data_IF_077305662348
#
_entry.id   IF_077305662348
#
_cell.length_a   1.000
_cell.length_b   1.000
_cell.length_c   1.000
_cell.angle_alpha   90.00
_cell.angle_beta   90.00
_cell.angle_gamma   90.00
#
_symmetry.space_group_name_H-M   'P 1'
#
loop_
_entity.id
_entity.type
_entity.pdbx_description
1 polymer ?
#
# COMPACT_ATOMS: atom_id res chain seq x y z
N UNK A 1 -1.32 17.73 11.03
CA UNK A 1 -2.47 17.29 11.71
C UNK A 1 -2.47 15.69 11.89
N UNK A 2 -2.42 15.26 10.90
CA UNK A 2 -2.93 13.34 10.01
C UNK A 2 -1.39 13.10 10.64
N UNK A 3 -0.57 13.27 10.58
CA UNK A 3 0.51 12.53 11.12
C UNK A 3 0.45 12.26 12.55
N UNK A 4 -0.36 13.72 13.25
CA UNK A 4 0.04 13.28 14.98
C UNK A 4 -1.37 12.65 15.40
N UNK A 5 -2.50 12.50 14.59
CA UNK A 5 -3.96 11.25 14.75
C UNK A 5 -3.06 10.26 14.95
N UNK A 6 -2.12 9.92 13.73
CA UNK A 6 -2.18 8.82 13.33
C UNK A 6 -1.29 8.19 14.65
N UNK A 7 0.17 9.04 14.63
CA UNK A 7 0.74 8.46 15.96
C UNK A 7 0.23 8.35 17.03
N UNK A 8 -0.18 9.49 18.10
CA UNK A 8 -1.49 9.48 18.85
C UNK A 8 -1.78 8.29 18.88
N UNK A 9 -2.69 8.04 18.27
CA UNK A 9 -3.62 6.57 18.21
C UNK A 9 -2.37 5.65 18.48
N UNK A 10 -1.55 5.01 17.69
CA UNK A 10 -1.07 4.22 16.99
C UNK A 10 -0.17 3.59 19.15
N UNK A 11 0.24 5.09 19.39
CA UNK A 11 1.03 4.91 20.73
C UNK A 11 -0.46 4.41 21.68
N UNK A 12 -1.05 5.32 21.87
CA UNK A 12 -2.89 4.98 22.58
C UNK A 12 -2.71 3.49 22.43
N UNK A 13 -2.68 2.56 21.22
CA UNK A 13 -3.02 1.58 21.33
C UNK A 13 -2.30 0.19 22.47
N UNK A 14 -0.99 1.00 22.44
CA UNK A 14 -0.06 0.03 23.06
C UNK A 14 0.46 0.18 24.63
N UNK A 15 -0.88 1.08 24.91
CA UNK A 15 -1.03 1.81 26.17
C UNK A 15 -2.03 1.42 26.79
N UNK A 16 -2.97 0.70 25.72
CA UNK A 16 -4.39 0.34 26.45
C UNK A 16 -4.81 -0.87 27.01
N UNK A 17 -5.31 -0.23 27.95
CA UNK A 17 -5.91 -2.14 28.80
C UNK A 17 -6.43 -3.19 28.17
N UNK A 18 -6.23 -4.46 28.94
CA UNK A 18 -6.57 -5.63 28.17
C UNK A 18 -8.26 -5.88 28.27
N UNK A 19 -8.86 -6.77 27.35
CA UNK A 19 -10.04 -7.38 28.30
C UNK A 19 -10.59 -7.68 29.58
N UNK A 20 -9.38 -8.40 30.41
CA UNK A 20 -8.83 -8.94 31.53
C UNK A 20 -9.66 -7.32 32.55
N UNK A 21 -9.14 -6.11 32.42
CA UNK A 21 -9.16 -5.07 33.24
C UNK A 21 -10.29 -4.43 32.77
N UNK A 22 -10.82 -4.17 31.69
CA UNK A 22 -12.09 -3.09 31.44
C UNK A 22 -12.97 -3.74 30.24
N UNK A 23 -13.20 -5.11 30.16
CA UNK A 23 -13.79 -5.71 29.71
C UNK A 23 -14.27 -5.41 28.08
N UNK A 24 -15.37 -5.07 27.61
CA UNK A 24 -16.14 -5.01 26.23
C UNK A 24 -15.23 -3.22 25.87
N UNK A 25 -15.26 -3.00 26.65
CA UNK A 25 -14.19 -1.05 26.64
C UNK A 25 -12.95 -1.46 25.76
N UNK A 26 -12.20 -2.77 25.81
CA UNK A 26 -11.39 -3.02 25.23
C UNK A 26 -11.16 -2.77 23.92
N UNK A 27 -11.89 -3.58 23.68
CA UNK A 27 -12.11 -3.97 21.64
C UNK A 27 -12.51 -2.60 21.56
N UNK A 28 -13.84 -2.00 22.03
CA UNK A 28 -14.26 -0.58 21.53
C UNK A 28 -13.38 0.47 21.59
N UNK A 29 -12.63 0.89 22.29
CA UNK A 29 -11.46 1.53 22.42
C UNK A 29 -10.46 1.48 21.23
N UNK A 30 -10.06 0.18 21.46
CA UNK A 30 -9.02 -0.04 20.27
C UNK A 30 -9.98 0.00 18.88
N UNK A 31 -11.27 -0.44 18.69
CA UNK A 31 -11.42 -0.01 17.18
C UNK A 31 -11.74 1.50 17.07
N UNK A 32 -11.92 1.90 18.06
CA UNK A 32 -11.81 3.64 18.04
C UNK A 32 -10.69 4.23 17.32
N UNK A 33 -9.42 3.99 18.20
CA UNK A 33 -8.04 4.16 17.83
C UNK A 33 -7.71 3.59 16.57
N UNK A 34 -8.30 2.36 15.78
CA UNK A 34 -7.61 2.27 14.62
C UNK A 34 -8.87 3.25 13.57
N UNK A 35 -10.26 3.76 14.11
CA UNK A 35 -10.52 4.09 12.42
C UNK A 35 -10.00 6.10 12.92
N UNK A 36 -9.71 6.30 14.23
CA UNK A 36 -8.43 7.38 14.05
C UNK A 36 -7.24 7.68 13.15
N UNK A 37 -6.69 6.26 13.31
CA UNK A 37 -5.71 5.82 12.48
C UNK A 37 -5.77 5.75 11.25
N UNK A 38 -6.72 5.45 10.67
CA UNK A 38 -7.20 5.68 9.52
C UNK A 38 -7.45 7.13 8.42
N UNK A 39 -7.95 7.48 9.67
CA UNK A 39 -8.99 8.67 9.33
C UNK A 39 -7.37 9.82 8.99
N UNK A 40 -6.09 9.26 10.02
CA UNK A 40 -4.83 10.31 9.98
C UNK A 40 -4.19 9.81 8.47
N UNK A 41 -4.03 8.60 8.37
CA UNK A 41 -3.52 7.68 7.72
C UNK A 41 -4.23 8.52 5.78
N UNK A 42 -5.57 8.47 5.66
CA UNK A 42 -6.10 9.26 3.94
C UNK A 42 -5.38 10.22 4.05
N UNK A 43 -4.83 11.07 4.77
CA UNK A 43 -4.63 12.82 4.20
C UNK A 43 -3.12 12.52 3.79
N UNK A 44 -2.29 11.50 4.27
CA UNK A 44 -0.76 11.65 4.21
C UNK A 44 -0.28 10.91 3.01
N UNK A 45 -0.50 9.72 2.62
CA UNK A 45 0.16 9.27 1.52
C UNK A 45 -0.21 10.05 -0.01
N UNK A 46 -1.48 10.62 -0.13
CA UNK A 46 -1.60 11.49 -1.10
C UNK A 46 -0.80 12.97 -0.95
N UNK A 47 0.07 13.28 -0.17
CA UNK A 47 0.55 14.68 -0.09
C UNK A 47 1.80 14.13 -0.36
N UNK A 48 2.41 12.97 0.28
CA UNK A 48 4.05 12.67 -0.12
C UNK A 48 4.29 12.21 -1.28
N UNK A 49 3.16 11.11 -2.00
CA UNK A 49 3.54 11.39 -3.27
C UNK A 49 3.34 12.21 -4.43
N UNK A 50 2.27 13.48 -4.09
CA UNK A 50 2.21 14.51 -4.75
C UNK A 50 3.05 15.42 -4.91
N UNK A 51 3.99 15.65 -3.66
CA UNK A 51 5.04 16.28 -3.44
C UNK A 51 6.74 15.84 -4.12
N UNK A 52 6.52 14.55 -4.04
CA UNK A 52 7.55 13.75 -5.08
C UNK A 52 7.49 13.90 -6.42
N UNK A 53 6.28 13.66 -6.71
CA UNK A 53 5.76 13.61 -8.43
C UNK A 53 5.84 15.38 -8.88
N UNK A 54 5.48 16.53 -8.24
CA UNK A 54 5.46 17.53 -8.50
C UNK A 54 6.69 18.25 -8.87
N UNK A 55 7.60 18.34 -7.63
CA UNK A 55 8.99 18.55 -7.60
C UNK A 55 9.81 17.41 -8.58
N UNK A 56 9.46 16.48 -9.33
CA UNK A 56 10.57 15.56 -10.18
C UNK A 56 10.12 16.40 -11.43
N UNK A 57 11.83 16.21 -12.31
CA UNK A 57 11.41 16.86 -13.51
C UNK A 57 10.45 15.62 -14.34
N UNK A 58 9.73 15.86 -15.34
CA UNK A 58 8.88 15.75 -16.08
C UNK A 58 9.00 13.85 -16.65
N UNK A 59 10.22 13.79 -16.91
CA UNK A 59 10.55 12.54 -17.23
C UNK A 59 11.40 11.52 -16.37
N UNK A 60 10.88 11.92 -15.43
CA UNK A 60 11.34 11.10 -13.85
C UNK A 60 10.13 10.69 -13.36
N UNK A 61 9.28 11.60 -13.47
CA UNK A 61 8.09 11.72 -12.02
C UNK A 61 7.54 9.69 -11.64
N UNK A 62 7.84 9.14 -12.19
CA UNK A 62 7.60 7.74 -12.12
C UNK A 62 9.07 7.27 -10.82
N UNK A 63 9.71 7.21 -10.94
CA UNK A 63 11.46 7.43 -10.12
C UNK A 63 10.98 8.23 -9.11
N UNK A 64 10.69 9.54 -9.02
CA UNK A 64 10.50 10.20 -7.52
C UNK A 64 9.22 9.69 -6.89
N UNK A 65 7.73 9.79 -7.75
CA UNK A 65 6.75 9.08 -7.08
C UNK A 65 7.04 8.04 -5.92
N UNK A 66 7.42 6.73 -6.81
CA UNK A 66 8.29 5.76 -6.06
C UNK A 66 8.80 5.81 -4.94
N UNK A 67 9.69 7.17 -4.71
CA UNK A 67 10.19 7.17 -4.01
C UNK A 67 9.75 7.10 -2.08
N UNK A 68 8.60 7.84 -2.13
CA UNK A 68 7.66 7.76 -0.96
C UNK A 68 7.21 6.48 -0.55
N UNK A 69 6.95 5.55 -1.56
CA UNK A 69 6.56 4.15 -1.44
C UNK A 69 7.23 3.55 -1.34
N UNK A 70 8.89 3.62 -1.20
CA UNK A 70 9.68 2.50 0.00
C UNK A 70 9.31 2.84 1.17
N UNK A 71 8.47 3.43 1.69
CA UNK A 71 7.78 3.95 3.35
C UNK A 71 7.45 2.66 3.77
N UNK A 72 6.52 2.22 3.04
CA UNK A 72 5.92 0.74 3.14
C UNK A 72 6.53 0.09 3.06
N UNK A 73 7.46 -0.72 2.33
CA UNK A 73 8.94 -1.71 2.53
C UNK A 73 9.62 -1.38 3.82
N UNK A 74 10.17 -0.09 3.79
CA UNK A 74 10.95 0.24 4.96
C UNK A 74 9.95 -0.22 6.53
N UNK A 75 8.42 0.52 6.46
CA UNK A 75 7.34 0.18 7.52
C UNK A 75 7.57 -1.38 7.80
N UNK A 76 7.61 -2.47 7.08
CA UNK A 76 7.11 -3.81 6.54
C UNK A 76 8.31 -4.26 7.23
N UNK A 77 9.32 -4.11 6.85
CA UNK A 77 10.65 -4.88 7.66
C UNK A 77 10.66 -4.21 8.77
N UNK A 78 10.70 -2.63 9.47
CA UNK A 78 10.76 -2.49 11.02
C UNK A 78 9.90 -3.25 11.58
N UNK A 79 8.33 -3.19 11.25
CA UNK A 79 7.66 -3.65 12.11
C UNK A 79 7.55 -5.17 12.01
N UNK A 80 8.26 -5.85 11.34
CA UNK A 80 8.06 -7.60 11.07
C UNK A 80 9.24 -7.50 12.06
N UNK A 81 10.67 -7.32 11.92
CA UNK A 81 11.64 -7.18 12.81
C UNK A 81 11.40 -6.78 14.24
N UNK A 82 11.03 -5.57 14.59
CA UNK A 82 10.71 -5.92 16.04
C UNK A 82 9.80 -6.58 16.42
N UNK A 83 8.74 -7.41 16.10
CA UNK A 83 8.07 -8.12 15.93
C UNK A 83 8.67 -9.46 16.29
N UNK A 84 9.77 -9.99 15.50
CA UNK A 84 10.63 -11.14 15.19
C UNK A 84 11.65 -10.69 16.30
N UNK A 85 12.37 -9.90 16.52
CA UNK A 85 13.51 -10.04 17.92
C UNK A 85 12.49 -10.15 19.25
N UNK A 86 11.58 -9.56 19.37
CA UNK A 86 10.42 -9.44 20.54
C UNK A 86 9.96 -11.04 20.56
N UNK A 87 9.99 -11.48 19.87
CA UNK A 87 9.20 -12.70 19.52
C UNK A 87 10.47 -13.79 20.01
N UNK A 88 11.52 -13.87 19.53
CA UNK A 88 12.99 -14.41 19.41
C UNK A 88 13.35 -14.05 21.50
N UNK A 89 13.06 -13.07 21.75
CA UNK A 89 13.74 -13.12 23.09
C UNK A 89 13.04 -12.40 24.23
N UNK A 90 11.85 -12.79 24.07
CA UNK A 90 11.22 -12.99 25.16
C UNK A 90 10.23 -14.05 25.03
N UNK A 91 9.33 -14.97 25.92
CA UNK A 91 8.79 -15.97 26.42
C UNK A 91 7.55 -15.38 25.71
N UNK A 92 6.59 -16.66 25.26
CA UNK A 92 5.25 -16.33 24.92
C UNK A 92 4.25 -16.08 25.74
N UNK A 93 4.43 -15.93 26.82
CA UNK A 93 3.77 -15.60 28.54
C UNK A 93 4.21 -14.11 28.48
N UNK A 94 5.51 -13.67 28.50
CA UNK A 94 5.87 -12.12 28.39
C UNK A 94 5.18 -11.14 26.93
N UNK A 95 5.82 -11.72 26.08
CA UNK A 95 4.97 -11.61 24.78
C UNK A 95 3.88 -11.32 24.72
N UNK A 96 2.82 -12.06 25.29
CA UNK A 96 1.65 -11.43 25.13
C UNK A 96 0.90 -10.28 26.86
N UNK A 97 1.73 -10.97 27.78
CA UNK A 97 1.71 -9.68 28.87
C UNK A 97 1.95 -8.10 28.40
N UNK A 98 2.82 -8.06 28.01
CA UNK A 98 3.46 -6.57 27.47
C UNK A 98 4.47 -6.54 26.00
N UNK A 99 5.16 -7.48 25.81
CA UNK A 99 5.98 -7.63 24.73
C UNK A 99 5.36 -6.98 23.62
N UNK A 100 4.07 -7.23 23.06
CA UNK A 100 3.37 -7.10 22.01
C UNK A 100 3.35 -5.12 22.05
N UNK A 101 3.13 -4.43 23.45
CA UNK A 101 3.08 -3.05 23.85
C UNK A 101 4.41 -2.23 23.09
N UNK A 102 5.32 -2.75 23.54
CA UNK A 102 6.56 -2.39 23.29
C UNK A 102 6.39 -1.95 21.57
N UNK A 103 6.71 -2.64 20.85
CA UNK A 103 6.31 -2.49 19.11
C UNK A 103 5.42 -0.86 18.83
N UNK A 104 4.08 -1.16 19.27
CA UNK A 104 3.38 0.06 19.39
C UNK A 104 3.78 1.96 20.27
N UNK A 105 4.49 1.24 21.30
CA UNK A 105 5.66 2.37 22.09
C UNK A 105 6.46 3.04 20.88
N UNK A 106 7.32 2.06 20.36
CA UNK A 106 8.26 2.46 19.85
C UNK A 106 8.04 3.40 18.94
N UNK A 107 6.88 3.45 18.00
CA UNK A 107 6.57 3.85 16.93
C UNK A 107 5.97 5.61 17.23
N UNK A 108 6.17 5.92 18.53
CA UNK A 108 6.40 7.23 19.46
C UNK A 108 7.51 7.86 18.56
N UNK A 109 8.81 7.31 18.22
CA UNK A 109 10.12 7.84 18.02
C UNK A 109 9.83 8.30 16.78
N UNK A 110 8.73 7.01 15.50
CA UNK A 110 9.11 7.40 14.14
C UNK A 110 8.37 8.79 14.29
N UNK A 111 7.07 8.69 14.70
CA UNK A 111 6.33 9.90 14.97
C UNK A 111 6.89 11.37 14.74
N UNK A 112 7.66 11.34 15.74
CA UNK A 112 8.06 12.52 16.55
C UNK A 112 9.54 13.22 15.40
N UNK A 113 10.02 12.01 14.70
CA UNK A 113 10.87 11.98 13.18
C UNK A 113 10.11 12.89 12.15
N UNK A 114 9.02 11.81 12.19
CA UNK A 114 8.19 12.99 10.59
C UNK A 114 7.68 13.96 10.72
N UNK A 115 7.01 14.55 12.16
CA UNK A 115 6.98 15.84 12.87
C UNK A 115 8.13 16.75 12.33
N UNK A 116 9.26 16.75 13.04
CA UNK A 116 10.64 17.46 12.84
C UNK A 116 10.83 17.49 11.22
N UNK A 117 10.75 16.44 10.48
CA UNK A 117 10.89 16.83 8.71
C UNK A 117 10.07 17.36 8.44
N UNK A 118 8.94 17.08 8.69
CA UNK A 118 7.21 17.60 8.20
C UNK A 118 7.30 19.30 8.36
N UNK A 119 7.88 19.93 9.23
CA UNK A 119 8.09 21.62 10.14
C UNK A 119 9.00 21.86 9.00
N UNK A 120 9.88 21.03 8.99
CA UNK A 120 10.88 22.20 7.67
C UNK A 120 10.46 21.94 6.27
N UNK A 121 9.55 21.73 5.18
CA UNK A 121 9.31 21.31 4.71
C UNK A 121 8.12 22.02 3.83
N UNK A 122 8.92 22.70 3.07
CA UNK A 122 7.65 24.33 2.25
C UNK A 122 6.63 23.39 1.36
N UNK A 123 5.73 23.84 0.89
CA UNK A 123 4.52 23.94 0.17
C UNK A 123 5.08 23.64 -1.48
N UNK A 124 4.22 22.86 -2.62
CA UNK A 124 4.58 22.93 -3.59
C UNK A 124 4.66 23.80 -4.47
N UNK A 125 5.47 24.26 -5.47
CA UNK A 125 6.16 25.51 -6.59
C UNK A 125 4.16 24.89 -7.22
N UNK A 126 3.74 24.12 -7.88
CA UNK A 126 2.43 23.95 -8.42
C UNK A 126 1.59 24.19 -7.51
N UNK A 127 0.80 24.26 -6.37
CA UNK A 127 0.31 24.54 -5.46
C UNK A 127 0.25 25.91 -5.56
N UNK A 128 1.65 26.30 -4.81
CA UNK A 128 2.00 28.04 -5.04
C UNK A 128 1.05 28.84 -6.02
N UNK A 129 1.22 28.45 -7.51
CA UNK A 129 0.92 28.79 -8.32
C UNK A 129 -1.00 28.27 -8.39
N UNK A 130 -1.51 27.42 -8.58
CA UNK A 130 -2.67 27.38 -8.31
C UNK A 130 -3.48 28.68 -7.05
N UNK A 131 -2.79 28.49 -5.94
CA UNK A 131 -3.07 29.47 -5.04
C UNK A 131 -2.68 31.13 -5.40
N UNK A 132 -1.80 31.53 -5.79
CA UNK A 132 -2.05 33.17 -6.65
C UNK A 132 -2.87 33.27 -7.37
N UNK A 133 -3.13 32.21 -8.48
CA UNK A 133 -4.34 32.63 -9.43
C UNK A 133 -5.85 32.03 -9.09
N UNK A 134 -6.31 32.18 -7.51
CA UNK A 134 -7.43 32.32 -6.72
C UNK A 134 -7.99 30.87 -7.65
N UNK A 135 -7.58 30.05 -8.35
CA UNK A 135 -8.00 29.24 -8.79
C UNK A 135 -8.33 27.75 -7.95
N UNK A 136 -8.23 28.03 -7.25
CA UNK A 136 -8.82 26.89 -5.79
C UNK A 136 -10.45 26.57 -5.98
N UNK A 137 -10.59 25.13 -6.03
CA UNK A 137 -12.75 24.94 -5.78
C UNK A 137 -12.91 24.92 -4.76
N UNK A 138 -13.73 25.49 -4.17
CA UNK A 138 -14.07 25.70 -3.20
C UNK A 138 -14.60 24.61 -2.56
N UNK A 139 -14.80 23.01 -3.14
CA UNK A 139 -15.08 22.03 -2.75
C UNK A 139 -14.54 20.91 -4.38
N UNK A 140 -13.27 20.55 -3.61
CA UNK A 140 -12.63 19.44 -4.78
C UNK A 140 -13.32 18.34 -4.97
N UNK A 141 -14.02 18.23 -4.06
CA UNK A 141 -14.55 16.22 -3.89
C UNK A 141 -15.73 16.49 -5.14
N UNK A 142 -16.88 17.35 -5.00
CA UNK A 142 -17.66 17.16 -5.56
C UNK A 142 -17.31 17.48 -7.17
N UNK A 143 -16.70 18.46 -7.35
CA UNK A 143 -15.93 18.81 -8.88
C UNK A 143 -14.97 17.65 -9.15
N UNK A 144 -14.37 16.51 -8.43
CA UNK A 144 -13.79 15.44 -8.59
C UNK A 144 -14.93 14.81 -9.28
N UNK A 145 -16.51 14.19 -8.36
CA UNK A 145 -17.00 13.16 -8.78
C UNK A 145 -17.77 13.61 -10.08
N UNK A 146 -18.09 15.13 -10.39
CA UNK A 146 -18.74 15.77 -11.32
C UNK A 146 -17.76 15.22 -12.81
N UNK A 147 -16.62 15.46 -12.63
CA UNK A 147 -15.86 16.02 -14.03
C UNK A 147 -15.15 14.61 -14.37
N UNK A 148 -14.74 13.84 -13.19
CA UNK A 148 -13.82 12.68 -13.93
C UNK A 148 -14.63 11.52 -13.38
N UNK A 149 -15.58 11.08 -13.33
CA UNK A 149 -16.16 9.77 -12.83
C UNK A 149 -15.63 8.71 -13.22
N UNK A 150 -15.19 8.85 -14.17
CA UNK A 150 -14.77 7.51 -15.20
C UNK A 150 -13.02 7.43 -14.72
N UNK A 151 -12.31 7.99 -14.98
CA UNK A 151 -11.17 8.09 -14.18
C UNK A 151 -10.79 7.70 -12.77
N UNK A 152 -12.21 7.95 -11.87
CA UNK A 152 -12.07 7.77 -10.37
C UNK A 152 -12.07 5.86 -10.20
N UNK A 153 -13.47 5.88 -11.11
CA UNK A 153 -13.91 4.14 -10.95
C UNK A 153 -12.58 3.44 -11.54
N UNK A 154 -11.38 4.12 -12.63
CA UNK A 154 -10.60 3.26 -13.12
C UNK A 154 -9.58 3.06 -12.24
N UNK A 155 -9.01 4.11 -11.72
CA UNK A 155 -8.42 4.14 -10.42
C UNK A 155 -8.31 2.87 -9.41
N UNK A 156 -9.55 3.28 -8.81
CA UNK A 156 -9.97 2.46 -7.66
C UNK A 156 -10.17 0.83 -8.39
N UNK A 157 -10.34 0.75 -10.09
CA UNK A 157 -10.11 -0.64 -10.27
C UNK A 157 -8.69 -1.09 -10.59
N UNK A 158 -7.77 0.09 -11.10
CA UNK A 158 -5.88 -0.67 -11.17
C UNK A 158 -5.43 -0.56 -9.62
N UNK A 159 -6.19 -0.19 -8.52
CA UNK A 159 -5.20 -0.20 -7.30
C UNK A 159 -6.08 -1.36 -6.69
N UNK A 160 -7.10 -2.73 -6.79
CA UNK A 160 -7.75 -3.47 -6.63
C UNK A 160 -6.52 -4.74 -6.03
N UNK A 161 -5.10 -5.12 -7.12
CA UNK A 161 -4.58 -6.09 -6.87
C UNK A 161 -3.60 -5.56 -5.92
N UNK A 162 -3.15 -4.40 -5.76
CA UNK A 162 -2.27 -3.84 -4.87
C UNK A 162 -2.66 -4.37 -3.73
N UNK A 163 -3.99 -3.64 -3.15
CA UNK A 163 -4.66 -3.74 -2.01
C UNK A 163 -5.10 -4.98 -1.25
N UNK A 164 -5.03 -5.94 -2.73
CA UNK A 164 -5.37 -7.68 -2.13
C UNK A 164 -4.12 -8.32 -2.15
N UNK A 165 -3.31 -8.18 -3.25
CA UNK A 165 -1.90 -8.87 -3.31
C UNK A 165 -1.12 -8.92 -2.11
N UNK A 166 -1.04 -7.44 -1.32
CA UNK A 166 -0.47 -7.03 -0.33
C UNK A 166 -1.10 -8.04 0.76
N UNK A 167 -2.14 -7.50 1.01
CA UNK A 167 -2.71 -7.84 2.63
C UNK A 167 -2.84 -9.63 2.77
N UNK A 168 -2.60 -10.22 0.55
CA UNK A 168 -2.26 -11.81 1.09
C UNK A 168 -1.29 -12.01 1.19
N UNK A 169 -0.01 -11.93 0.59
CA UNK A 169 1.19 -12.39 0.93
C UNK A 169 2.50 -11.22 1.97
N UNK A 170 1.79 -9.92 2.44
CA UNK A 170 2.76 -9.56 3.21
C UNK A 170 1.85 -9.59 4.56
N UNK A 171 0.65 -9.85 5.08
CA UNK A 171 0.01 -10.49 6.21
C UNK A 171 -0.67 -11.90 6.42
N UNK A 172 -1.85 -12.25 5.60
CA UNK A 172 -2.15 -13.14 5.38
C UNK A 172 -1.36 -14.37 5.38
N UNK A 173 -0.24 -14.31 4.42
CA UNK A 173 0.18 -15.40 4.33
C UNK A 173 1.49 -16.24 5.72
N UNK A 174 1.54 -15.11 6.82
CA UNK A 174 2.43 -15.48 7.67
C UNK A 174 1.37 -15.99 8.70
N UNK A 175 0.01 -16.19 8.83
CA UNK A 175 -0.71 -16.82 9.68
C UNK A 175 -1.41 -18.48 8.57
N UNK A 176 -1.26 -17.96 7.65
CA UNK A 176 -1.28 -19.42 6.48
C UNK A 176 -0.10 -20.40 6.74
N UNK A 177 1.22 -19.95 6.89
CA UNK A 177 2.06 -20.45 6.74
C UNK A 177 2.61 -20.95 8.56
N UNK A 178 1.78 -20.62 9.33
CA UNK A 178 1.95 -20.80 11.18
C UNK A 178 0.85 -21.63 11.48
N UNK A 179 -0.10 -21.31 11.44
CA UNK A 179 -1.47 -21.84 11.58
C UNK A 179 -1.82 -23.09 10.68
N UNK A 180 -1.77 -23.10 9.45
CA UNK A 180 -2.01 -24.01 8.14
C UNK A 180 -0.93 -24.89 8.13
N UNK A 181 0.19 -24.30 7.47
CA UNK A 181 1.53 -25.52 7.23
C UNK A 181 2.44 -26.07 8.33
N UNK A 182 2.41 -25.09 9.72
CA UNK A 182 2.71 -25.21 10.56
C UNK A 182 4.53 -24.59 10.88
N UNK A 183 4.98 -24.03 9.75
CA UNK A 183 6.23 -23.45 9.99
C UNK A 183 6.29 -22.34 10.97
N UNK A 184 7.92 -22.08 11.35
CA UNK A 184 7.89 -21.51 12.89
C UNK A 184 7.43 -20.32 12.62
N UNK A 185 7.00 -19.31 13.40
CA UNK A 185 6.64 -17.89 13.03
C UNK A 185 7.54 -17.09 12.88
N UNK A 186 8.80 -16.96 13.56
CA UNK A 186 10.13 -16.47 13.06
C UNK A 186 10.57 -16.62 11.64
N UNK A 187 10.64 -17.59 11.21
CA UNK A 187 10.65 -18.52 9.95
C UNK A 187 9.74 -17.47 8.74
N UNK A 188 8.59 -17.72 9.49
CA UNK A 188 7.54 -16.76 7.84
C UNK A 188 7.78 -15.11 8.16
N UNK A 189 7.94 -15.01 9.48
CA UNK A 189 8.42 -13.32 9.41
C UNK A 189 9.67 -12.63 8.67
N UNK A 190 10.00 -13.86 9.02
CA UNK A 190 12.00 -13.26 7.61
C UNK A 190 11.75 -13.42 6.65
N UNK A 191 11.02 -14.05 6.18
CA UNK A 191 10.47 -14.24 4.47
C UNK A 191 10.02 -13.41 4.41
N UNK A 192 9.08 -12.53 5.01
CA UNK A 192 8.16 -11.70 4.70
C UNK A 192 9.03 -10.03 4.85
N UNK A 193 10.17 -10.16 5.70
CA UNK A 193 11.44 -8.87 6.22
C UNK A 193 11.87 -9.19 4.52
N UNK A 194 12.34 -10.01 4.21
CA UNK A 194 13.20 -10.62 3.08
C UNK A 194 12.76 -10.10 1.54
N UNK A 195 11.41 -9.98 1.75
CA UNK A 195 10.35 -9.02 0.58
C UNK A 195 10.31 -8.07 0.80
N UNK A 196 10.12 -7.21 1.63
CA UNK A 196 10.59 -6.08 2.19
C UNK A 196 12.03 -5.27 1.81
N UNK A 197 12.95 -5.73 2.34
CA UNK A 197 13.75 -5.33 1.76
C UNK A 197 14.26 -5.35 0.31
N UNK A 198 13.95 -6.17 -0.53
CA UNK A 198 13.89 -6.27 -1.91
C UNK A 198 13.18 -5.54 -2.29
N UNK A 199 11.91 -5.15 -1.76
CA UNK A 199 10.92 -4.49 -2.37
C UNK A 199 11.96 -2.81 -2.44
N UNK A 200 12.49 -2.10 -1.29
CA UNK A 200 13.45 -0.95 -1.73
C UNK A 200 13.99 -0.69 -2.43
N UNK A 201 14.40 -1.91 -3.35
CA UNK A 201 15.33 -1.97 -4.36
C UNK A 201 14.14 -1.88 -5.88
N UNK A 202 13.25 -2.91 -5.92
CA UNK A 202 12.79 -2.87 -6.92
C UNK A 202 11.64 -2.02 -7.02
N UNK A 203 10.59 -1.60 -6.43
CA UNK A 203 9.99 -0.34 -6.12
C UNK A 203 10.62 1.02 -7.26
N UNK A 204 11.32 1.73 -6.80
CA UNK A 204 12.09 2.73 -7.23
C UNK A 204 12.40 2.23 -8.65
N UNK A 205 13.26 1.67 -8.85
CA UNK A 205 13.54 0.65 -10.19
C UNK A 205 12.51 0.10 -11.68
N UNK A 206 11.24 -0.28 -10.68
CA UNK A 206 9.84 0.01 -11.75
C UNK A 206 9.60 1.05 -11.72
N UNK A 207 9.63 1.81 -10.84
CA UNK A 207 9.40 3.20 -11.18
C UNK A 207 10.05 4.00 -12.37
N UNK A 208 11.22 3.61 -12.14
CA UNK A 208 11.81 4.62 -13.20
C UNK A 208 11.88 3.18 -14.56
N UNK A 209 11.76 2.61 -14.84
CA UNK A 209 11.35 1.51 -15.77
C UNK A 209 10.18 2.03 -16.34
N UNK A 210 9.01 2.56 -15.87
CA UNK A 210 8.24 3.34 -16.08
C UNK A 210 7.86 4.40 -16.57
N UNK A 211 8.98 5.30 -16.44
CA UNK A 211 9.53 6.18 -17.17
C UNK A 211 9.78 6.33 -18.61
N UNK A 212 10.33 5.10 -18.71
CA UNK A 212 10.94 5.21 -20.02
C UNK A 212 9.90 3.86 -20.96
N UNK A 213 8.91 3.00 -20.17
CA UNK A 213 8.41 2.28 -21.21
C UNK A 213 6.97 2.54 -21.17
N UNK A 214 6.65 3.56 -20.26
CA UNK A 214 5.20 3.77 -20.22
C UNK A 214 4.73 3.49 -18.85
N UNK A 215 4.27 4.07 -18.12
CA UNK A 215 3.38 3.99 -16.75
C UNK A 215 2.25 2.45 -17.07
N UNK A 216 1.47 3.04 -18.21
CA UNK A 216 0.25 1.69 -17.92
C UNK A 216 0.82 0.52 -18.55
N UNK A 217 1.85 0.29 -19.11
CA UNK A 217 2.62 -0.50 -19.66
C UNK A 217 2.89 -1.84 -18.72
N UNK A 218 4.03 -0.77 -18.06
CA UNK A 218 4.57 -1.72 -16.78
C UNK A 218 3.71 -1.86 -16.03
N UNK A 219 2.46 -0.84 -15.24
CA UNK A 219 1.48 -1.43 -14.69
C UNK A 219 0.73 -2.84 -14.95
N UNK A 220 -0.16 -2.79 -16.17
CA UNK A 220 -0.41 -4.09 -16.92
C UNK A 220 0.17 -4.98 -16.98
N UNK A 221 1.23 -5.23 -17.08
CA UNK A 221 2.32 -6.42 -17.16
C UNK A 221 2.44 -6.58 -15.91
N UNK A 222 2.58 -6.06 -15.06
CA UNK A 222 3.05 -6.14 -13.45
C UNK A 222 1.80 -6.97 -13.08
N UNK A 223 0.66 -5.98 -12.88
CA UNK A 223 -0.50 -6.77 -12.31
C UNK A 223 -0.68 -8.27 -12.71
N UNK A 224 -0.62 -8.40 -14.43
CA UNK A 224 -1.11 -9.98 -14.57
C UNK A 224 -0.17 -11.00 -14.00
N UNK A 225 1.24 -10.76 -14.21
CA UNK A 225 2.15 -11.26 -13.90
C UNK A 225 2.46 -11.56 -12.15
N UNK A 226 1.70 -10.99 -11.49
CA UNK A 226 1.93 -10.54 -9.74
C UNK A 226 0.99 -11.13 -9.67
N UNK A 227 -0.40 -11.01 -10.55
CA UNK A 227 -1.49 -12.41 -10.40
C UNK A 227 -0.49 -13.82 -10.58
N UNK A 228 -0.38 -13.80 -11.35
CA UNK A 228 -0.12 -15.25 -11.91
C UNK A 228 0.72 -16.41 -10.91
N UNK A 229 1.64 -15.06 -10.26
CA UNK A 229 2.80 -15.49 -9.63
C UNK A 229 2.42 -15.98 -8.38
N UNK A 230 1.13 -15.96 -7.53
CA UNK A 230 0.41 -16.77 -6.71
C UNK A 230 0.07 -17.97 -7.17
N UNK A 231 -0.06 -18.65 -8.62
CA UNK A 231 0.03 -20.11 -8.47
C UNK A 231 1.26 -21.02 -8.33
N UNK A 232 2.30 -20.42 -8.68
CA UNK A 232 3.36 -21.66 -8.09
C UNK A 232 3.89 -20.85 -6.86
N UNK A 233 3.59 -19.81 -5.73
CA UNK A 233 4.04 -19.67 -4.57
C UNK A 233 2.98 -20.38 -3.95
N UNK A 234 1.57 -20.25 -4.06
CA UNK A 234 1.04 -21.05 -3.07
C UNK A 234 1.12 -22.60 -3.05
N UNK A 235 1.75 -23.12 -3.96
CA UNK A 235 2.11 -24.59 -4.72
C UNK A 235 3.07 -24.92 -3.76
N UNK A 236 4.17 -24.04 -3.72
CA UNK A 236 5.33 -24.48 -2.88
C UNK A 236 5.51 -24.23 -1.84
N UNK A 237 4.47 -23.41 -1.30
CA UNK A 237 4.50 -23.12 0.33
C UNK A 237 3.13 -24.43 0.68
N UNK A 238 2.76 -25.25 -0.01
CA UNK A 238 1.65 -26.51 0.43
C UNK A 238 2.75 -27.69 0.38
N UNK A 239 3.64 -27.99 -0.90
CA UNK A 239 4.29 -29.05 -0.93
C UNK A 239 5.56 -28.78 -0.99
N UNK A 240 6.22 -27.76 -0.81
CA UNK A 240 7.53 -28.00 -0.55
C UNK A 240 8.30 -27.29 0.53
N UNK A 241 7.15 -26.82 1.68
CA UNK A 241 7.64 -25.80 2.97
C UNK A 241 8.48 -26.35 3.68
N UNK A 242 9.42 -28.02 3.91
CA UNK A 242 10.16 -28.40 4.18
C UNK A 242 11.74 -27.48 3.99
N UNK A 243 11.23 -26.90 2.73
CA UNK A 243 12.45 -26.38 1.76
C UNK A 243 12.74 -24.90 2.29
N UNK A 244 13.47 -24.24 2.98
CA UNK A 244 13.74 -23.13 3.38
C UNK A 244 13.73 -22.08 2.44
N UNK A 245 14.62 -22.49 1.38
CA UNK A 245 15.16 -21.97 0.63
C UNK A 245 13.67 -21.57 -0.79
N UNK A 246 13.27 -22.89 -0.89
CA UNK A 246 11.96 -22.29 -1.64
C UNK A 246 10.99 -21.34 -1.21
N UNK A 247 10.71 -21.88 0.32
CA UNK A 247 9.85 -21.40 1.01
C UNK A 247 10.24 -19.84 0.93
N UNK A 248 11.16 -19.20 1.08
CA UNK A 248 11.21 -17.68 0.88
C UNK A 248 11.23 -17.28 -0.07
N UNK A 249 11.95 -17.78 -1.15
CA UNK A 249 11.66 -17.51 -2.62
C UNK A 249 10.07 -17.37 -2.96
N UNK A 250 9.03 -18.58 -2.51
CA UNK A 250 7.78 -18.48 -2.75
C UNK A 250 7.17 -16.95 -2.05
N UNK A 251 7.92 -16.17 -1.18
CA UNK A 251 7.14 -14.99 -0.82
C UNK A 251 7.85 -14.09 -1.36
N UNK A 252 9.13 -13.89 -1.33
CA UNK A 252 10.37 -12.84 -2.17
C UNK A 252 10.14 -12.34 -3.43
N UNK A 253 9.97 -13.87 -4.29
CA UNK A 253 9.81 -13.54 -5.61
C UNK A 253 8.33 -12.54 -5.89
N UNK A 254 7.35 -13.38 -5.08
CA UNK A 254 5.80 -12.15 -5.70
C UNK A 254 5.70 -11.06 -5.19
N UNK A 255 6.14 -10.99 -3.68
CA UNK A 255 5.89 -10.05 -2.76
C UNK A 255 7.26 -8.73 -3.32
N UNK A 256 7.82 -9.33 -2.80
CA UNK A 256 9.57 -8.41 -3.35
C UNK A 256 9.56 -7.77 -4.77
N UNK A 257 9.67 -8.35 -5.65
CA UNK A 257 10.01 -8.16 -7.36
C UNK A 257 8.62 -7.85 -7.87
N UNK A 258 8.19 -8.84 -8.24
CA UNK A 258 6.76 -8.88 -8.50
C UNK A 258 5.82 -7.73 -8.25
N UNK A 259 5.26 -7.74 -7.12
CA UNK A 259 4.25 -6.47 -6.67
C UNK A 259 4.65 -5.35 -6.61
N UNK A 260 6.61 -5.34 -6.88
CA UNK A 260 6.67 -4.25 -7.19
C UNK A 260 6.94 -3.02 -8.26
N UNK A 261 6.38 -3.95 -9.05
CA UNK A 261 6.07 -3.90 -10.74
C UNK A 261 4.51 -3.36 -10.88
N UNK A 262 3.99 -3.26 -9.98
CA UNK A 262 2.76 -2.66 -9.40
C UNK A 262 2.36 -1.36 -8.68
N UNK A 263 3.33 -1.65 -7.63
CA UNK A 263 3.60 -0.31 -6.15
C UNK A 263 4.58 0.54 -7.03
N UNK A 264 5.22 0.14 -7.83
CA UNK A 264 6.54 1.67 -8.32
C UNK A 264 5.59 2.09 -9.16
N UNK A 265 4.94 2.18 -9.81
CA UNK A 265 4.28 2.91 -10.85
C UNK A 265 3.19 3.96 -10.58
N UNK A 266 2.75 3.23 -9.92
CA UNK A 266 1.43 3.67 -9.13
C UNK A 266 0.88 5.23 -8.63
N UNK A 267 1.89 5.19 -7.99
CA UNK A 267 1.77 6.45 -7.67
C UNK A 267 1.84 7.94 -8.51
N UNK A 268 2.38 7.76 -9.55
CA UNK A 268 2.70 8.45 -10.96
C UNK A 268 1.72 8.17 -11.64
N UNK A 269 1.27 6.63 -11.75
CA UNK A 269 0.27 6.60 -12.51
C UNK A 269 -1.67 7.10 -12.33
N UNK A 270 -1.49 7.15 -10.94
CA UNK A 270 -2.84 7.74 -10.32
C UNK A 270 -2.33 9.53 -10.56
N UNK A 271 -1.31 9.87 -9.98
CA UNK A 271 -0.86 11.45 -10.65
C UNK A 271 -1.36 12.08 -11.73
N UNK A 272 -1.56 11.21 -12.85
CA UNK A 272 -1.47 11.39 -14.20
C UNK A 272 -3.13 11.52 -14.77
N UNK A 273 -4.14 10.53 -13.66
CA UNK A 273 -5.32 11.10 -14.13
C UNK A 273 -5.76 11.93 -13.67
N UNK A 274 -5.34 12.93 -13.02
CA UNK A 274 -6.22 14.11 -12.55
C UNK A 274 -5.78 15.42 -12.77
N UNK A 275 -6.26 16.41 -12.92
CA UNK A 275 -5.58 18.25 -13.10
C UNK A 275 -5.21 18.20 -11.91
N UNK A 276 -4.30 19.56 -11.67
CA UNK A 276 -3.39 19.96 -10.52
C UNK A 276 -4.47 20.49 -9.71
N UNK A 277 -5.71 21.24 -9.88
CA UNK A 277 -6.92 21.48 -8.91
C UNK A 277 -7.28 20.10 -8.41
N UNK A 278 -8.02 18.99 -8.68
CA UNK A 278 -8.26 18.39 -8.09
C UNK A 278 -7.31 16.84 -7.89
N UNK A 279 -6.20 16.89 -7.94
CA UNK A 279 -4.89 16.15 -7.98
C UNK A 279 -5.35 15.40 -6.72
N UNK A 280 -5.16 16.23 -5.65
CA UNK A 280 -4.40 16.00 -4.12
C UNK A 280 -5.66 15.03 -3.87
N UNK A 281 -7.30 15.24 -4.11
CA UNK A 281 -8.29 15.09 -3.53
C UNK A 281 -8.54 13.62 -4.57
N UNK A 282 -8.28 13.75 -6.00
CA UNK A 282 -8.78 12.71 -6.58
C UNK A 282 -7.77 11.47 -6.23
N UNK A 283 -6.63 11.48 -5.88
CA UNK A 283 -5.57 10.63 -5.36
C UNK A 283 -5.74 9.68 -4.54
N UNK A 284 -5.92 10.66 -3.25
CA UNK A 284 -6.90 10.22 -2.01
C UNK A 284 -7.46 9.72 -1.89
N UNK A 285 -8.60 10.28 -2.73
CA UNK A 285 -9.79 9.57 -2.95
C UNK A 285 -9.54 7.92 -3.15
N UNK A 286 -9.69 7.88 -4.14
CA UNK A 286 -9.37 6.59 -5.10
C UNK A 286 -7.95 5.98 -4.53
N UNK A 287 -6.96 6.01 -3.65
CA UNK A 287 -6.04 5.31 -2.83
C UNK A 287 -6.99 4.80 -2.18
N UNK A 288 -7.59 5.61 -0.81
CA UNK A 288 -8.49 5.46 0.37
C UNK A 288 -9.77 4.55 0.61
N UNK A 289 -10.73 5.11 -0.69
CA UNK A 289 -11.77 4.26 -0.81
C UNK A 289 -11.74 3.48 -1.81
N UNK A 290 -11.06 3.10 -2.13
CA UNK A 290 -10.60 1.60 -2.92
C UNK A 290 -10.37 0.42 -2.26
N UNK A 291 -9.15 1.19 -1.40
CA UNK A 291 -8.59 0.13 -0.15
C UNK A 291 -9.77 -0.30 0.88
N UNK A 292 -10.88 0.13 1.04
CA UNK A 292 -12.08 -0.34 1.78
C UNK A 292 -12.49 -2.02 1.06
N UNK A 293 -12.55 -2.09 -0.24
CA UNK A 293 -12.84 -3.14 -0.83
C UNK A 293 -11.11 -4.10 -0.84
N UNK A 294 -9.96 -3.62 -1.79
CA UNK A 294 -9.03 -3.88 -2.04
C UNK A 294 -8.50 -4.61 -0.75
N UNK A 295 -7.84 -3.83 0.38
CA UNK A 295 -7.08 -4.28 1.51
C UNK A 295 -8.10 -4.51 2.94
N UNK A 296 -8.99 -3.71 3.21
CA UNK A 296 -10.08 -3.68 4.13
C UNK A 296 -10.60 -5.26 4.59
N UNK A 297 -11.51 -5.68 3.19
CA UNK A 297 -11.96 -6.88 3.29
C UNK A 297 -11.42 -7.94 3.00
N UNK A 298 -10.02 -8.04 2.35
CA UNK A 298 -9.36 -9.15 2.15
C UNK A 298 -9.08 -9.76 2.79
N UNK A 299 -8.88 -9.37 4.15
CA UNK A 299 -7.96 -10.96 5.77
C UNK A 299 -9.43 -11.70 5.64
N UNK A 300 -10.59 -10.89 5.12
CA UNK A 300 -11.91 -11.98 5.98
C UNK A 300 -11.72 -12.72 4.47
N UNK A 301 -12.01 -11.78 3.42
CA UNK A 301 -12.38 -12.65 2.13
C UNK A 301 -11.44 -13.85 2.39
N UNK A 302 -10.31 -13.42 2.66
CA UNK A 302 -8.82 -14.85 2.53
C UNK A 302 -8.99 -15.69 3.63
N UNK A 303 -9.43 -15.36 4.42
CA UNK A 303 -10.20 -16.46 5.87
C UNK A 303 -10.93 -17.18 5.48
N UNK A 304 -12.33 -16.79 5.01
CA UNK A 304 -13.63 -17.34 4.92
C UNK A 304 -13.36 -18.26 3.53
N UNK A 305 -12.95 -17.98 2.49
CA UNK A 305 -11.52 -18.74 1.49
C UNK A 305 -10.79 -19.66 1.88
N UNK A 306 -10.11 -19.90 2.48
CA UNK A 306 -9.32 -20.86 2.97
C UNK A 306 -10.14 -22.01 3.88
N UNK A 307 -11.15 -21.71 4.80
CA UNK A 307 -12.07 -22.52 5.39
C UNK A 307 -13.29 -22.87 4.40
N UNK A 308 -13.53 -22.63 3.43
CA UNK A 308 -14.39 -23.25 2.36
C UNK A 308 -13.53 -24.35 0.86
N UNK A 309 -12.15 -24.04 1.02
CA UNK A 309 -11.24 -24.69 0.53
C UNK A 309 -10.38 -26.10 1.45
N UNK A 310 -10.92 -25.88 2.43
CA UNK A 310 -10.56 -27.28 3.48
C UNK A 310 -9.09 -27.12 3.86
N UNK A 311 -8.75 -25.29 3.99
CA UNK A 311 -7.13 -25.32 4.13
C UNK A 311 -6.85 -25.41 2.61
N UNK A 312 -6.85 -25.32 1.50
CA UNK A 312 -6.27 -25.52 0.29
C UNK A 312 -6.01 -24.07 0.02
N UNK A 313 -5.54 -23.68 -0.90
CA UNK A 313 -5.00 -22.03 -0.75
C UNK A 313 -5.84 -21.54 -2.13
N UNK A 314 -6.54 -22.49 -2.73
CA UNK A 314 -6.65 -22.63 -4.72
C UNK A 314 -7.94 -21.48 -4.62
N UNK A 315 -9.13 -21.54 -3.77
CA UNK A 315 -10.16 -20.12 -3.92
C UNK A 315 -9.15 -18.74 -3.41
N UNK A 316 -8.03 -18.78 -2.44
CA UNK A 316 -7.66 -17.17 -2.28
C UNK A 316 -6.44 -17.32 -3.72
N UNK A 317 -5.89 -18.19 -4.64
CA UNK A 317 -5.43 -17.70 -5.88
C UNK A 317 -6.36 -17.32 -6.85
N UNK A 318 -7.23 -17.87 -6.63
CA UNK A 318 -8.70 -17.62 -7.88
C UNK A 318 -8.94 -16.35 -7.45
N UNK A 319 -9.23 -15.67 -6.14
CA UNK A 319 -9.31 -14.22 -5.73
C UNK A 319 -8.07 -13.21 -5.85
N UNK A 320 -7.33 -13.80 -5.78
CA UNK A 320 -5.81 -13.13 -6.65
C UNK A 320 -5.75 -13.03 -8.23
N UNK A 321 -6.10 -13.69 -8.67
CA UNK A 321 -6.32 -13.61 -10.41
C UNK A 321 -7.33 -13.05 -10.58
N UNK A 322 -8.69 -12.87 -9.83
CA UNK A 322 -10.02 -11.77 -10.30
C UNK A 322 -8.95 -10.32 -9.74
N UNK A 323 -8.37 -10.52 -8.70
CA UNK A 323 -8.41 -9.07 -8.79
C UNK A 323 -7.15 -8.29 -9.32
N UNK A 324 -6.47 -9.27 -10.27
CA UNK A 324 -4.92 -9.01 -11.47
C UNK A 324 -6.24 -8.65 -12.54
N UNK A 325 -6.64 -9.46 -12.57
CA UNK A 325 -7.71 -8.89 -13.92
C UNK A 325 -8.19 -7.92 -14.22
N UNK A 326 -9.26 -7.66 -12.76
CA UNK A 326 -9.92 -5.69 -12.76
C UNK A 326 -9.04 -5.18 -12.76
N UNK A 327 -7.93 -5.16 -12.45
CA UNK A 327 -6.84 -3.79 -12.10
C UNK A 327 -5.96 -3.74 -13.56
N UNK A 328 -5.86 -5.40 -14.09
CA UNK A 328 -5.35 -4.96 -15.77
C UNK A 328 -6.16 -4.12 -16.41
N UNK A 329 -7.30 -4.93 -16.68
CA UNK A 329 -8.79 -4.24 -17.56
C UNK A 329 -8.90 -2.60 -17.26
N UNK A 330 -8.87 -2.33 -15.77
CA UNK A 330 -8.76 -0.51 -15.68
C UNK A 330 -7.40 0.16 -15.90
N UNK A 331 -6.51 -0.66 -15.79
CA UNK A 331 -5.16 0.15 -16.81
C UNK A 331 -5.29 0.24 -18.09
N UNK A 332 -6.08 -0.90 -18.55
CA UNK A 332 -5.88 -1.01 -20.91
C UNK A 332 -6.93 0.17 -20.72
N UNK A 333 -8.19 0.53 -19.80
CA UNK A 333 -9.04 1.61 -20.50
C UNK A 333 -8.54 2.92 -19.86
N UNK A 334 -7.91 2.83 -18.96
CA UNK A 334 -6.55 4.02 -18.72
C UNK A 334 -5.76 4.35 -20.04
N UNK A 335 -4.92 3.73 -20.14
CA UNK A 335 -4.44 3.81 -22.18
C UNK A 335 -4.66 3.74 -23.06
N UNK A 336 -6.65 3.71 -23.06
CA UNK A 336 -7.28 3.63 -24.15
C UNK A 336 -7.83 5.10 -24.60
N UNK A 337 -8.04 5.85 -23.28
CA UNK A 337 -8.75 6.68 -22.73
C UNK A 337 -8.16 8.31 -22.74
N UNK A 338 -6.91 8.25 -23.35
CA UNK A 338 -5.89 9.43 -23.08
C UNK A 338 -6.28 10.86 -23.51
N UNK A 339 -6.88 11.26 -22.63
CA UNK A 339 -7.01 12.78 -22.07
C UNK A 339 -5.21 13.18 -21.21
N UNK A 340 -4.75 13.29 -21.95
CA UNK A 340 -3.39 14.21 -21.41
C UNK A 340 -4.43 15.24 -20.74
N UNK A 341 -4.01 15.29 -19.22
CA UNK A 341 -4.76 16.63 -18.81
C UNK A 341 -3.85 17.85 -18.82
N UNK A 342 -2.38 17.84 -19.91
CA UNK A 342 -2.21 18.72 -19.73
C UNK A 342 -2.88 19.59 -21.16
N UNK A 343 -3.61 21.01 -20.48
CA UNK A 343 -4.32 21.74 -21.82
C UNK A 343 -2.79 22.48 -22.22
N UNK A 344 -1.83 21.67 -23.45
CA UNK A 344 -1.11 22.57 -24.38
C UNK A 344 -1.99 22.64 -25.15
N UNK A 345 -2.68 24.10 -25.21
CA UNK A 345 -3.08 24.44 -26.66
C UNK A 345 -2.16 23.96 -27.78
N UNK A 346 -2.42 23.16 -28.38
CA UNK A 346 -1.41 23.15 -29.91
C UNK A 346 -1.75 24.92 -30.53
N UNK A 347 -0.87 25.41 -30.20
CA UNK A 347 0.00 26.74 -31.00
C UNK A 347 0.04 26.22 -32.17
N UNK A 348 -1.15 26.22 -33.06
CA UNK A 348 -1.63 26.33 -34.56
C UNK A 348 -0.06 27.07 -34.93
N UNK A 349 1.37 26.38 -34.91
CA UNK A 349 1.97 27.44 -36.46
C UNK A 349 0.80 27.33 -37.44
N UNK A 350 0.26 28.31 -37.69
CA UNK A 350 -0.07 28.38 -38.70
C UNK A 350 1.45 29.44 -39.39
N UNK A 351 1.96 29.18 -40.44
CA UNK A 351 2.88 29.87 -41.55
C UNK A 351 4.09 29.44 -40.91
#
# INVERSE_FOLDING_TARGET
MTLMIMGISTFLIGVLPTYDHIGYWAPGLLLFLRVLQGIGLGGEWGGAVLMAYEYAPPKERGFYASLPQIGLAIGLCLASGVVAILSYTLTDAQFLSWGWRVAFILSAALVFIGMWIRLNVMETPEFQAVKEKNAETQIPFFDLLKRYPGNVLKGMGARYIDGVFFNIFGVFSITYLTNTIKIDRTEALMGVMASAVVMCFCIPFFGRLSDRIGRTKVFFWGSLITGVSAIPAFWIMLHHADNPLLLWCSVIIPLGVLYSAVYGPEAALFCDLFDAKVRYTGISFVYQFSGIFASGLTPIIATYLLKTGNGEPWHIVGYILFASLVSAVSVAMIGKGGSQPDGRMKTAHAR
#
